data_IF_858920700856
#
_entry.id   IF_858920700856
#
_cell.length_a   1.000
_cell.length_b   1.000
_cell.length_c   1.000
_cell.angle_alpha   90.00
_cell.angle_beta   90.00
_cell.angle_gamma   90.00
#
_symmetry.space_group_name_H-M   'P 1'
#
loop_
_entity.id
_entity.type
_entity.pdbx_description
1 polymer ?
#
# COMPACT_ATOMS: atom_id res chain seq x y z
N UNK A 1 -10.36 5.55 2.44
CA UNK A 1 -9.53 5.64 4.09
C UNK A 1 -8.48 6.42 4.17
N UNK A 2 -8.64 7.43 4.53
CA UNK A 2 -7.02 8.03 4.71
C UNK A 2 -6.53 8.33 5.55
N UNK A 3 -5.30 8.88 5.72
CA UNK A 3 -4.33 9.23 6.77
C UNK A 3 -3.48 10.14 6.96
N UNK A 4 -2.55 10.70 8.36
CA UNK A 4 -2.58 11.52 8.33
C UNK A 4 -1.14 11.67 9.09
N UNK A 5 0.03 11.61 8.84
CA UNK A 5 1.11 11.33 10.19
C UNK A 5 1.53 12.50 10.36
N UNK A 6 1.64 13.38 11.76
CA UNK A 6 2.39 14.49 12.46
C UNK A 6 3.95 13.85 12.84
N UNK A 7 5.00 14.61 12.70
CA UNK A 7 6.40 14.36 13.63
C UNK A 7 5.70 14.82 15.23
N UNK A 8 7.26 14.57 15.74
CA UNK A 8 7.26 15.07 17.12
C UNK A 8 6.71 16.05 17.77
N UNK A 9 6.76 17.47 16.73
CA UNK A 9 6.20 18.44 16.85
C UNK A 9 4.91 19.11 16.53
N UNK A 10 4.07 18.32 15.97
CA UNK A 10 2.79 17.98 15.55
C UNK A 10 2.56 19.06 13.97
N UNK A 11 3.34 18.74 13.27
CA UNK A 11 3.39 18.75 11.97
C UNK A 11 3.52 17.99 11.24
N UNK A 12 2.41 18.24 10.26
CA UNK A 12 1.77 17.38 8.98
C UNK A 12 2.87 17.05 8.42
N UNK A 13 3.09 16.18 8.12
CA UNK A 13 4.48 15.31 7.49
C UNK A 13 4.16 14.72 6.18
N UNK A 14 2.79 13.38 6.70
CA UNK A 14 2.56 13.07 5.73
C UNK A 14 0.90 13.01 5.38
N UNK A 15 0.46 12.95 4.24
CA UNK A 15 -1.23 12.77 4.02
C UNK A 15 -1.34 11.81 2.84
N UNK A 16 -2.00 10.72 2.67
CA UNK A 16 -2.52 9.97 1.85
C UNK A 16 -3.63 9.09 2.25
N UNK A 17 -3.70 8.49 0.95
CA UNK A 17 -4.90 7.16 1.22
C UNK A 17 -5.37 6.69 -0.12
N UNK A 18 -6.40 5.43 0.12
CA UNK A 18 -6.90 4.60 -1.21
C UNK A 18 -8.09 4.12 -0.93
N UNK A 19 -8.77 4.36 -2.03
CA UNK A 19 -10.18 3.29 -2.14
C UNK A 19 -10.15 2.05 -2.14
N UNK A 20 -10.98 0.98 -1.96
CA UNK A 20 -11.10 0.15 -1.97
C UNK A 20 -11.37 -1.33 -1.05
N UNK A 21 -12.50 -0.60 -0.06
CA UNK A 21 -13.07 -1.16 0.88
C UNK A 21 -11.96 -2.14 2.51
N UNK A 22 -12.31 -3.11 1.76
CA UNK A 22 -11.49 -4.07 3.36
C UNK A 22 -9.60 -3.73 2.66
N UNK A 23 -8.86 -4.11 1.81
CA UNK A 23 -7.70 -3.38 1.63
C UNK A 23 -7.71 -2.29 1.45
N UNK A 24 -7.79 -1.10 1.99
CA UNK A 24 -7.88 0.13 2.29
C UNK A 24 -6.82 0.68 3.89
N UNK A 25 -6.84 -0.35 4.66
CA UNK A 25 -6.54 -0.44 6.02
C UNK A 25 -5.23 -1.26 5.50
N UNK A 26 -5.04 -2.27 4.37
CA UNK A 26 -3.62 -3.19 4.26
C UNK A 26 -2.88 -2.41 3.81
N UNK A 27 -3.24 -1.46 2.47
CA UNK A 27 -2.62 -0.97 1.95
C UNK A 27 -1.85 0.07 2.49
N UNK A 28 -2.61 0.99 2.96
CA UNK A 28 -2.36 2.20 3.51
C UNK A 28 -1.24 1.37 5.06
N UNK A 29 -1.44 0.70 5.51
CA UNK A 29 -0.32 -0.05 6.51
C UNK A 29 1.09 -0.34 5.78
N UNK A 30 0.71 -0.80 4.44
CA UNK A 30 1.89 -1.10 3.22
C UNK A 30 2.75 0.09 3.18
N UNK A 31 2.50 1.26 2.51
CA UNK A 31 2.47 2.40 2.22
C UNK A 31 3.41 3.06 3.40
N UNK A 32 2.61 3.40 4.57
CA UNK A 32 2.88 3.75 5.64
C UNK A 32 4.31 3.26 6.22
N UNK A 33 4.30 1.91 6.42
CA UNK A 33 5.56 0.90 7.00
C UNK A 33 6.55 1.21 5.65
N UNK A 34 6.58 1.49 4.45
CA UNK A 34 7.75 1.69 3.68
C UNK A 34 8.28 3.18 3.53
N UNK A 35 7.30 4.04 4.01
CA UNK A 35 7.50 5.23 4.06
C UNK A 35 8.32 5.99 5.37
N UNK A 36 7.74 5.25 6.45
CA UNK A 36 8.13 5.75 7.92
C UNK A 36 9.70 4.95 8.74
N UNK A 37 9.11 3.25 8.34
CA UNK A 37 10.13 2.33 8.63
C UNK A 37 11.15 2.29 7.15
N UNK A 38 10.59 1.61 5.80
CA UNK A 38 11.62 1.78 5.26
C UNK A 38 12.36 2.91 4.54
N UNK A 39 11.88 4.04 4.65
CA UNK A 39 12.71 5.21 4.47
C UNK A 39 12.47 5.05 2.49
N UNK A 40 11.40 4.88 2.15
CA UNK A 40 11.31 4.66 0.65
C UNK A 40 10.90 6.41 0.37
N UNK A 41 11.46 6.82 -1.22
CA UNK A 41 10.00 7.74 -1.64
C UNK A 41 8.93 7.66 -2.29
N UNK A 42 7.87 8.51 -2.25
CA UNK A 42 6.15 8.60 -2.21
C UNK A 42 5.84 7.96 -3.17
N UNK A 43 6.75 7.60 -5.01
CA UNK A 43 6.35 6.82 -5.88
C UNK A 43 6.58 5.39 -5.47
N UNK A 44 8.04 5.17 -5.05
CA UNK A 44 8.54 3.99 -4.99
C UNK A 44 7.29 3.16 -4.16
N UNK A 45 6.73 3.89 -2.96
CA UNK A 45 5.73 3.10 -1.72
C UNK A 45 5.12 2.91 -2.41
N UNK A 46 4.69 3.58 -3.31
CA UNK A 46 2.73 3.69 -4.05
C UNK A 46 3.50 2.22 -4.70
N UNK A 47 4.55 2.03 -5.45
CA UNK A 47 4.53 1.20 -6.44
C UNK A 47 5.12 0.19 -6.41
N UNK A 48 5.57 -0.32 -4.98
CA UNK A 48 5.93 -1.23 -4.10
C UNK A 48 4.82 -2.62 -4.69
N UNK A 49 4.87 -3.99 -4.32
CA UNK A 49 3.99 -4.86 -4.90
C UNK A 49 3.33 -4.73 -3.52
N UNK A 50 1.84 -5.37 -3.38
CA UNK A 50 0.95 -5.10 -2.51
C UNK A 50 0.44 -6.91 -2.17
N UNK A 51 -0.07 -6.98 -1.02
CA UNK A 51 -0.54 -7.64 -0.16
C UNK A 51 -1.74 -8.05 0.38
N UNK A 52 -2.51 -8.92 0.43
CA UNK A 52 -4.18 -8.48 0.62
C UNK A 52 -4.19 -9.80 1.39
N UNK A 53 -4.67 -9.62 2.81
CA UNK A 53 -5.57 -11.12 3.52
C UNK A 53 -6.83 -11.01 3.32
N UNK A 54 -7.61 -12.06 2.94
CA UNK A 54 -8.84 -11.91 2.17
C UNK A 54 -9.22 -13.64 2.75
N UNK A 55 -10.48 -13.66 2.81
CA UNK A 55 -11.62 -12.63 3.04
C UNK A 55 -11.89 -11.10 3.84
N UNK A 56 -12.30 -10.58 3.27
CA UNK A 56 -12.41 -9.26 4.86
C UNK A 56 -13.57 -9.28 5.07
N UNK A 57 -14.32 -8.23 4.94
CA UNK A 57 -15.80 -8.03 5.66
C UNK A 57 -16.89 -8.21 4.28
N UNK A 58 -16.43 -8.07 3.41
CA UNK A 58 -18.00 -8.23 2.36
C UNK A 58 -18.63 -9.46 2.42
N UNK A 59 -19.92 -9.35 2.62
CA UNK A 59 -20.89 -10.67 3.12
C UNK A 59 -21.13 -11.60 1.89
N UNK A 60 -20.62 -11.58 0.37
CA UNK A 60 -20.88 -12.83 -0.48
C UNK A 60 -19.30 -13.14 -0.34
N UNK A 61 -18.18 -12.76 0.79
CA UNK A 61 -17.03 -13.25 0.28
C UNK A 61 -16.67 -13.99 1.78
N UNK A 62 -17.25 -13.80 2.76
CA UNK A 62 -16.73 -13.86 3.87
C UNK A 62 -16.90 -15.14 4.49
N UNK A 63 -17.93 -16.33 3.80
CA UNK A 63 -17.33 -17.38 4.06
C UNK A 63 -16.36 -18.31 3.33
N UNK A 64 -15.70 -17.86 2.14
CA UNK A 64 -14.30 -18.34 1.44
C UNK A 64 -13.27 -18.53 2.51
N UNK A 65 -12.60 -19.22 1.74
CA UNK A 65 -11.33 -19.81 2.34
C UNK A 65 -10.78 -18.72 2.60
N UNK A 66 -9.56 -18.61 3.35
CA UNK A 66 -8.72 -17.37 3.23
C UNK A 66 -7.77 -17.72 3.12
N UNK A 67 -7.20 -16.47 2.09
CA UNK A 67 -5.74 -17.27 1.27
C UNK A 67 -4.97 -15.26 1.10
N UNK A 68 -4.06 -15.07 1.04
CA UNK A 68 -2.89 -14.31 1.15
C UNK A 68 -2.82 -13.77 -0.52
N UNK A 69 -3.78 -12.82 -0.52
CA UNK A 69 -3.32 -12.47 -2.21
C UNK A 69 -1.77 -11.59 -2.19
N UNK A 70 -0.89 -12.00 -3.37
CA UNK A 70 0.41 -10.93 -3.53
C UNK A 70 0.35 -11.29 -5.16
N UNK A 71 0.65 -9.59 -5.55
CA UNK A 71 1.14 -9.39 -6.65
C UNK A 71 2.58 -10.23 -7.49
N UNK A 72 2.50 -10.42 -8.47
CA UNK A 72 3.34 -11.00 -8.95
C UNK A 72 5.03 -10.70 -9.05
N UNK A 73 4.91 -9.20 -8.64
CA UNK A 73 5.70 -8.83 -8.45
C UNK A 73 6.83 -8.60 -6.84
N UNK A 74 6.51 -9.38 -6.05
CA UNK A 74 7.01 -9.71 -4.82
C UNK A 74 8.24 -10.73 -5.81
N UNK A 75 9.24 -11.04 -4.80
CA UNK A 75 10.31 -11.81 -5.22
C UNK A 75 9.78 -13.67 -4.92
N UNK A 76 10.07 -14.36 -6.04
CA UNK A 76 9.52 -15.96 -6.18
C UNK A 76 9.90 -15.86 -4.70
N UNK A 77 11.21 -16.53 -3.77
CA UNK A 77 12.00 -16.51 -3.11
C UNK A 77 11.06 -16.10 -1.67
N UNK A 78 10.38 -15.00 -1.34
CA UNK A 78 9.19 -14.82 -0.94
C UNK A 78 7.92 -15.31 -0.77
N UNK A 79 7.25 -15.63 -1.71
CA UNK A 79 6.56 -16.25 -2.18
C UNK A 79 6.66 -17.85 -1.67
N UNK A 80 7.61 -18.62 -2.09
CA UNK A 80 7.94 -19.86 -1.94
C UNK A 80 7.78 -20.14 -0.36
N UNK A 81 8.60 -19.15 0.43
CA UNK A 81 9.33 -18.99 2.07
C UNK A 81 7.47 -18.82 2.48
N UNK A 82 7.46 -17.85 2.37
CA UNK A 82 5.27 -17.90 2.79
C UNK A 82 4.54 -19.30 2.65
N UNK A 83 4.74 -19.73 1.24
CA UNK A 83 3.98 -20.62 1.04
C UNK A 83 5.05 -22.04 2.18
N UNK A 84 6.06 -22.36 2.16
CA UNK A 84 6.68 -23.20 3.47
C UNK A 84 5.95 -22.90 4.87
N UNK A 85 5.44 -22.01 5.17
CA UNK A 85 5.03 -21.37 6.69
C UNK A 85 3.73 -21.67 6.48
N UNK A 86 3.18 -22.80 5.98
CA UNK A 86 1.72 -22.51 5.79
C UNK A 86 0.58 -21.92 5.24
N UNK A 87 1.32 -20.35 4.64
CA UNK A 87 0.34 -19.30 3.63
C UNK A 87 -0.25 -19.92 2.71
N UNK A 88 -2.13 -19.92 2.42
CA UNK A 88 -2.27 -20.55 1.88
C UNK A 88 -2.22 -18.94 0.28
N UNK A 89 -1.54 -19.22 -0.51
CA UNK A 89 -1.03 -17.59 -1.54
C UNK A 89 -1.71 -18.15 -2.44
N UNK A 90 -2.50 -16.78 -3.14
CA UNK A 90 -3.03 -16.72 -4.56
C UNK A 90 -2.46 -15.46 -4.94
N UNK A 91 -1.05 -15.80 -5.83
CA UNK A 91 -0.37 -14.76 -6.96
C UNK A 91 -1.25 -14.07 -7.85
N UNK A 92 -1.49 -12.79 -7.88
CA UNK A 92 -2.31 -12.28 -8.60
C UNK A 92 -1.42 -11.63 -9.59
N UNK A 93 -1.92 -11.09 -11.03
CA UNK A 93 -0.96 -10.68 -12.12
C UNK A 93 -0.33 -9.13 -11.51
N UNK A 94 0.95 -9.06 -12.24
CA UNK A 94 1.20 -7.72 -12.31
C UNK A 94 0.72 -6.39 -11.81
N UNK A 95 0.88 -5.24 -11.15
CA UNK A 95 -0.11 -4.10 -10.95
C UNK A 95 -1.51 -4.62 -10.70
N UNK A 96 -2.16 -5.81 -10.61
CA UNK A 96 -3.91 -6.44 -9.74
C UNK A 96 -3.37 -6.05 -7.99
N UNK A 97 -2.83 -5.72 -7.69
CA UNK A 97 -2.89 -5.66 -5.58
C UNK A 97 -3.88 -4.68 -5.67
N UNK A 98 -5.20 -3.89 -6.19
CA UNK A 98 -5.88 -3.19 -6.05
C UNK A 98 -5.36 -1.85 -5.28
N UNK A 99 -6.48 -1.01 -5.07
CA UNK A 99 -6.37 0.31 -4.95
C UNK A 99 -6.16 1.63 -5.65
N UNK A 100 -6.06 2.71 -5.58
CA UNK A 100 -6.19 3.79 -6.14
C UNK A 100 -5.10 5.09 -4.88
N UNK A 101 -3.96 4.74 -4.91
CA UNK A 101 -3.11 5.71 -3.66
C UNK A 101 -2.61 6.76 -4.28
N UNK A 102 -2.94 8.25 -3.75
CA UNK A 102 -2.14 9.27 -3.87
C UNK A 102 -1.82 9.32 -1.88
N UNK A 103 -0.50 10.01 -2.25
CA UNK A 103 0.02 10.52 -1.30
C UNK A 103 0.93 11.76 -1.30
N UNK A 104 1.17 12.79 -0.36
CA UNK A 104 1.57 13.46 -0.23
C UNK A 104 3.05 13.73 0.78
N UNK A 105 3.82 13.43 0.74
CA UNK A 105 4.93 13.72 1.66
C UNK A 105 5.87 15.17 1.94
N UNK A 106 5.75 15.91 2.96
CA UNK A 106 6.34 16.80 3.40
C UNK A 106 7.71 17.00 3.87
N UNK A 107 8.89 17.17 3.54
CA UNK A 107 9.99 17.67 4.02
C UNK A 107 10.15 18.40 5.00
N UNK A 108 10.09 17.73 6.41
CA UNK A 108 9.66 19.00 7.73
C UNK A 108 11.51 19.91 7.86
N UNK A 109 12.01 20.26 7.43
CA UNK A 109 13.13 20.63 7.44
C UNK A 109 12.97 21.95 6.33
N UNK A 110 12.68 21.60 5.09
CA UNK A 110 12.76 22.34 4.02
C UNK A 110 11.30 22.71 3.30
N UNK A 111 10.37 21.79 3.82
CA UNK A 111 9.35 22.16 3.14
C UNK A 111 9.23 21.95 1.69
N UNK A 112 9.89 21.12 1.30
CA UNK A 112 9.39 20.65 0.28
C UNK A 112 8.30 19.14 0.18
N UNK A 113 7.46 19.60 -0.84
CA UNK A 113 6.33 18.38 -0.82
C UNK A 113 7.04 17.71 -2.19
N UNK A 114 6.14 16.26 -1.89
CA UNK A 114 6.58 15.21 -3.05
C UNK A 114 5.15 14.79 -2.71
N UNK A 115 4.44 14.52 -4.70
CA UNK A 115 3.69 13.86 -4.20
C UNK A 115 3.59 12.70 -5.01
N UNK A 116 3.27 11.41 -4.80
CA UNK A 116 2.94 10.31 -5.51
C UNK A 116 1.45 10.16 -6.20
N UNK A 117 1.21 9.16 -7.17
CA UNK A 117 0.02 8.41 -7.63
C UNK A 117 0.27 7.23 -8.31
N UNK A 118 -1.11 6.14 -7.61
CA UNK A 118 -0.69 4.58 -7.78
C UNK A 118 -0.64 4.86 -9.56
N UNK A 119 0.19 3.81 -9.90
CA UNK A 119 0.37 3.48 -11.22
C UNK A 119 -0.46 2.40 -11.71
N UNK A 120 -1.06 1.70 -10.79
CA UNK A 120 -2.58 0.87 -11.20
C UNK A 120 -3.55 1.10 -11.24
N UNK A 121 -3.60 2.57 -11.80
CA UNK A 121 -4.86 3.21 -12.06
C UNK A 121 -4.48 4.11 -12.65
N UNK A 122 -5.56 4.93 -13.51
CA UNK A 122 -5.36 6.72 -14.27
C UNK A 122 -5.46 7.42 -12.77
N UNK A 123 -4.51 8.46 -13.03
CA UNK A 123 -4.32 9.32 -11.77
C UNK A 123 -3.37 10.27 -12.19
N UNK A 124 -3.22 11.27 -11.28
CA UNK A 124 -2.40 12.53 -11.52
C UNK A 124 -1.52 13.11 -9.79
N UNK A 125 -0.61 12.60 -9.74
CA UNK A 125 0.12 14.04 -9.11
C UNK A 125 1.08 15.51 -9.47
N UNK A 126 0.62 16.33 -8.93
CA UNK A 126 0.62 17.48 -10.17
C UNK A 126 1.50 18.78 -8.83
N UNK A 127 2.38 19.17 -9.36
CA UNK A 127 3.04 20.30 -8.23
C UNK A 127 3.95 20.84 -8.99
N UNK A 128 4.63 22.34 -8.62
CA UNK A 128 5.86 23.30 -9.06
C UNK A 128 6.38 23.86 -7.69
#
# INVERSE_FOLDING_TARGET
>A
NCFLIENANGRAVLVGGTPGGDGQPQWNLQMISALVDGGMDVQQAIDMPRWTSWPGTDPITIDNPFELRMESRFDDGVIADLKARGHNIRVMGDWQGGGAAQIIVRNPDTGLLIGGSDSRVEGLASGR
#
